data_IF_973669108609
#
_entry.id   IF_973669108609
#
_cell.length_a   1.000
_cell.length_b   1.000
_cell.length_c   1.000
_cell.angle_alpha   90.00
_cell.angle_beta   90.00
_cell.angle_gamma   90.00
#
_symmetry.space_group_name_H-M   'P 1'
#
loop_
_entity.id
_entity.type
_entity.pdbx_description
1 polymer ?
#
# COMPACT_ATOMS: atom_id res chain seq x y z
N UNK A 1 -1.35 -101.73 -33.94
CA UNK A 1 -0.04 -101.35 -32.99
C UNK A 1 -0.15 -99.94 -33.06
N UNK A 2 -0.52 -99.47 -31.72
CA UNK A 2 -1.10 -98.29 -30.96
C UNK A 2 0.45 -97.21 -30.73
N UNK A 3 -0.24 -96.29 -30.98
CA UNK A 3 0.91 -94.91 -30.90
C UNK A 3 0.08 -93.52 -30.59
N UNK A 4 0.32 -93.85 -29.10
CA UNK A 4 -0.14 -92.55 -28.04
C UNK A 4 0.04 -91.42 -28.08
N UNK A 5 -0.03 -90.41 -28.63
CA UNK A 5 0.45 -89.15 -28.76
C UNK A 5 0.03 -88.32 -27.44
N UNK A 6 1.07 -87.98 -27.04
CA UNK A 6 0.92 -87.43 -25.81
C UNK A 6 0.68 -85.56 -25.78
N UNK A 7 -0.39 -84.81 -25.45
CA UNK A 7 -0.23 -83.56 -25.57
C UNK A 7 0.27 -82.50 -24.52
N UNK A 8 0.83 -81.89 -24.82
CA UNK A 8 1.81 -80.79 -23.39
C UNK A 8 1.02 -79.58 -23.45
N UNK A 9 0.18 -79.54 -22.10
CA UNK A 9 -0.85 -78.03 -21.77
C UNK A 9 0.33 -77.04 -22.04
N UNK A 10 0.74 -76.05 -22.71
CA UNK A 10 1.18 -74.89 -22.62
C UNK A 10 0.15 -73.83 -21.54
N UNK A 11 0.23 -73.35 -20.32
CA UNK A 11 -0.47 -72.46 -19.71
C UNK A 11 -0.18 -70.96 -20.16
N UNK A 12 -0.43 -70.32 -20.65
CA UNK A 12 -0.31 -68.43 -21.34
C UNK A 12 -0.66 -68.19 -19.72
N UNK A 13 0.59 -67.73 -18.90
CA UNK A 13 0.20 -66.59 -18.21
C UNK A 13 0.70 -65.12 -18.30
N UNK A 14 -0.72 -64.89 -19.13
CA UNK A 14 -1.01 -63.36 -19.19
C UNK A 14 -0.69 -62.16 -18.05
N UNK A 15 0.77 -61.72 -17.98
CA UNK A 15 1.03 -60.66 -17.21
C UNK A 15 0.05 -59.15 -17.58
N UNK A 16 -1.10 -59.07 -17.50
CA UNK A 16 -1.62 -57.50 -17.83
C UNK A 16 -1.11 -57.02 -16.56
N UNK A 17 0.01 -55.99 -17.37
CA UNK A 17 0.58 -54.67 -16.92
C UNK A 17 -0.31 -54.09 -16.72
N UNK A 18 -0.71 -53.24 -15.66
CA UNK A 18 -1.56 -52.13 -15.23
C UNK A 18 -0.48 -50.99 -15.64
N UNK A 19 -0.74 -50.28 -16.97
CA UNK A 19 0.28 -48.73 -16.52
C UNK A 19 -0.42 -47.91 -15.70
N UNK A 20 -0.46 -47.60 -15.30
CA UNK A 20 -0.95 -46.45 -14.40
C UNK A 20 -0.14 -44.73 -15.62
N UNK A 21 -1.51 -44.72 -16.03
CA UNK A 21 -1.26 -43.71 -16.32
C UNK A 21 -1.59 -42.26 -15.75
N UNK A 22 -0.88 -41.61 -14.51
CA UNK A 22 -0.74 -40.30 -14.16
C UNK A 22 -1.70 -39.81 -14.99
N UNK A 23 -2.92 -39.03 -15.01
CA UNK A 23 -2.96 -37.97 -15.57
C UNK A 23 -2.69 -36.54 -15.02
N UNK A 24 -1.30 -36.12 -15.51
CA UNK A 24 -0.64 -35.16 -15.00
C UNK A 24 -2.12 -34.21 -15.26
N UNK A 25 -2.80 -33.30 -14.83
CA UNK A 25 -3.93 -32.35 -14.65
C UNK A 25 -2.68 -31.34 -15.42
N UNK A 26 -3.28 -30.43 -16.78
CA UNK A 26 -2.49 -29.66 -16.87
C UNK A 26 -2.36 -28.56 -16.06
N UNK A 27 -1.57 -28.22 -15.42
CA UNK A 27 -1.15 -26.84 -14.60
C UNK A 27 -1.73 -25.92 -15.39
N UNK A 28 -2.97 -25.51 -14.90
CA UNK A 28 -3.71 -23.70 -15.48
C UNK A 28 -2.31 -22.93 -15.66
N UNK A 29 -2.41 -22.15 -17.06
CA UNK A 29 -1.70 -20.88 -16.78
C UNK A 29 -2.02 -19.88 -15.86
N UNK A 30 -1.17 -19.37 -15.02
CA UNK A 30 -0.98 -18.65 -14.27
C UNK A 30 -1.49 -17.17 -14.79
N UNK A 31 -2.61 -16.67 -13.61
CA UNK A 31 -3.18 -15.97 -14.52
C UNK A 31 -2.46 -14.33 -14.15
N UNK A 32 -2.00 -13.64 -15.23
CA UNK A 32 -1.44 -12.96 -15.34
C UNK A 32 -2.57 -11.06 -14.26
N UNK A 33 -1.74 -10.79 -13.58
CA UNK A 33 -2.20 -9.53 -12.73
C UNK A 33 -1.27 -8.29 -12.87
N UNK A 34 -1.54 -7.09 -13.01
CA UNK A 34 -0.54 -5.74 -13.09
C UNK A 34 -1.02 -4.84 -11.74
N UNK A 35 -0.15 -4.81 -11.03
CA UNK A 35 -0.19 -3.96 -9.67
C UNK A 35 0.73 -2.72 -10.32
N UNK A 36 -0.10 -1.79 -9.52
CA UNK A 36 0.82 -0.22 -9.52
C UNK A 36 1.45 0.29 -8.08
N UNK A 37 2.12 0.52 -8.22
CA UNK A 37 3.08 1.06 -6.95
C UNK A 37 3.95 2.00 -6.53
N UNK A 38 4.43 2.41 -5.82
CA UNK A 38 5.78 3.26 -5.42
C UNK A 38 6.66 3.33 -4.36
N UNK A 39 7.72 3.56 -4.50
CA UNK A 39 8.37 3.72 -3.21
C UNK A 39 8.71 2.14 -2.56
N UNK A 40 8.82 2.69 -1.52
CA UNK A 40 9.40 1.17 -0.25
C UNK A 40 7.82 0.25 -0.79
N UNK A 41 6.84 0.85 -1.20
CA UNK A 41 5.22 -0.23 -1.38
C UNK A 41 6.11 -0.85 -2.75
N UNK A 42 6.40 -0.54 -3.80
CA UNK A 42 6.96 -0.86 -4.60
C UNK A 42 7.64 -2.34 -4.29
N UNK A 43 8.85 -1.97 -3.46
CA UNK A 43 9.45 -3.04 -3.43
C UNK A 43 8.83 -4.09 -2.35
N UNK A 44 7.86 -4.16 -1.42
CA UNK A 44 6.98 -5.05 -1.31
C UNK A 44 6.33 -6.07 -2.73
N UNK A 45 5.83 -5.54 -3.27
CA UNK A 45 4.69 -5.73 -4.40
C UNK A 45 5.80 -6.70 -5.08
N UNK A 46 7.51 -6.30 -5.67
CA UNK A 46 8.15 -7.11 -6.16
C UNK A 46 8.48 -8.10 -5.36
N UNK A 47 8.37 -7.55 -4.52
CA UNK A 47 8.64 -9.38 -3.44
C UNK A 47 7.69 -10.28 -3.05
N UNK A 48 6.41 -9.89 -3.20
CA UNK A 48 5.63 -10.78 -3.10
C UNK A 48 5.14 -11.38 -5.08
N UNK A 49 5.56 -10.61 -5.74
CA UNK A 49 5.47 -11.18 -7.07
C UNK A 49 6.26 -12.26 -7.75
N UNK A 50 7.39 -11.83 -7.25
CA UNK A 50 8.78 -13.00 -7.28
C UNK A 50 8.81 -13.94 -6.03
N UNK A 51 7.35 -14.08 -4.83
CA UNK A 51 7.35 -15.53 -4.34
C UNK A 51 6.72 -16.29 -4.67
N UNK A 52 7.19 -17.62 -3.53
CA UNK A 52 6.38 -19.02 -4.48
C UNK A 52 5.31 -19.17 -3.57
N UNK A 53 4.32 -18.19 -2.74
CA UNK A 53 3.01 -18.10 -2.35
C UNK A 53 2.58 -17.52 -3.51
N UNK A 54 2.63 -16.60 -4.33
CA UNK A 54 2.29 -16.00 -5.57
C UNK A 54 1.89 -17.07 -6.95
N UNK A 55 3.30 -18.00 -6.86
CA UNK A 55 3.12 -18.66 -7.78
C UNK A 55 2.10 -20.24 -7.77
N UNK A 56 1.85 -20.25 -6.26
CA UNK A 56 1.07 -21.24 -5.53
C UNK A 56 -0.62 -20.87 -5.53
N UNK A 57 -0.69 -19.66 -5.97
CA UNK A 57 -2.22 -18.89 -5.91
C UNK A 57 -2.33 -18.83 -7.10
N UNK A 58 -1.10 -19.46 -8.06
CA UNK A 58 -1.53 -19.25 -10.03
C UNK A 58 -1.66 -18.20 -10.42
N UNK A 59 -0.95 -17.08 -9.88
CA UNK A 59 -0.79 -15.73 -10.30
C UNK A 59 0.49 -15.25 -10.77
N UNK A 60 0.79 -14.23 -12.05
CA UNK A 60 1.99 -14.17 -12.34
C UNK A 60 1.64 -12.45 -12.21
N UNK A 61 1.85 -11.98 -11.07
CA UNK A 61 2.16 -10.58 -10.92
C UNK A 61 3.10 -9.39 -11.94
N UNK A 62 2.65 -8.84 -12.41
CA UNK A 62 3.52 -7.74 -12.89
C UNK A 62 3.71 -5.98 -12.23
N UNK A 63 4.54 -5.73 -11.55
CA UNK A 63 4.73 -4.63 -10.82
C UNK A 63 4.79 -3.40 -11.83
N UNK A 64 3.91 -2.93 -11.40
CA UNK A 64 4.63 -1.23 -12.24
C UNK A 64 4.83 -0.16 -11.37
N UNK A 65 6.27 0.48 -11.02
CA UNK A 65 6.54 1.38 -10.52
C UNK A 65 5.49 2.90 -11.64
N UNK A 66 5.12 3.92 -10.46
CA UNK A 66 4.26 5.00 -11.42
C UNK A 66 4.83 6.40 -10.01
N UNK A 67 5.06 6.95 -10.74
CA UNK A 67 5.27 8.12 -9.53
C UNK A 67 4.17 9.21 -9.41
N UNK A 68 3.79 9.42 -8.44
CA UNK A 68 2.65 10.54 -7.91
C UNK A 68 1.25 9.58 -7.78
N UNK A 69 0.31 10.13 -7.04
CA UNK A 69 -0.47 9.12 -6.21
C UNK A 69 -1.68 9.57 -7.36
N UNK A 70 -1.86 10.83 -7.93
CA UNK A 70 -2.45 10.84 -9.02
C UNK A 70 -2.71 10.12 -10.08
N UNK A 71 -1.33 9.96 -10.92
CA UNK A 71 -1.19 9.10 -11.95
C UNK A 71 -1.44 7.32 -11.58
N UNK A 72 -0.97 7.15 -10.47
CA UNK A 72 -1.47 5.66 -10.03
C UNK A 72 -2.86 5.46 -9.68
N UNK A 73 -3.44 6.32 -9.01
CA UNK A 73 -5.37 6.13 -9.62
C UNK A 73 -5.63 6.33 -10.96
N UNK A 74 -5.00 7.10 -11.41
CA UNK A 74 -5.89 7.30 -12.89
C UNK A 74 -5.28 5.81 -14.08
N UNK A 75 -4.07 5.49 -13.54
CA UNK A 75 -3.92 4.05 -14.44
C UNK A 75 -5.17 2.94 -13.92
N UNK A 76 -5.51 2.49 -12.25
CA UNK A 76 -6.27 1.33 -12.80
C UNK A 76 -7.83 2.12 -13.15
N UNK A 77 -8.38 3.35 -13.16
CA UNK A 77 -9.58 4.09 -13.47
C UNK A 77 -9.82 3.40 -14.82
N UNK A 78 -8.54 4.14 -15.57
CA UNK A 78 -8.21 3.57 -16.92
C UNK A 78 -8.34 2.57 -17.43
N UNK A 79 -8.13 1.48 -16.44
CA UNK A 79 -7.99 0.07 -16.68
C UNK A 79 -6.49 -0.50 -17.59
N UNK A 80 -5.43 0.42 -16.94
CA UNK A 80 -3.76 0.48 -17.61
C UNK A 80 -3.15 -0.44 -16.53
N UNK A 81 -3.46 -0.62 -15.57
CA UNK A 81 -3.11 -1.75 -14.46
C UNK A 81 -4.44 -2.12 -13.70
N UNK A 82 -4.36 -3.72 -12.91
CA UNK A 82 -5.69 -4.12 -12.44
C UNK A 82 -6.07 -3.76 -10.93
N UNK A 83 -4.58 -3.21 -10.47
CA UNK A 83 -4.96 -2.32 -9.13
C UNK A 83 -3.42 -2.11 -8.74
N UNK A 84 -3.83 -1.15 -7.49
CA UNK A 84 -2.56 -0.31 -7.16
C UNK A 84 -2.20 -0.39 -5.38
N UNK A 85 -1.75 -0.60 -4.80
CA UNK A 85 -1.47 -0.13 -3.46
C UNK A 85 -0.27 0.66 -3.46
N UNK A 86 -0.58 1.99 -2.77
CA UNK A 86 0.15 2.56 -1.74
C UNK A 86 -0.35 3.55 -1.51
N UNK A 87 -1.71 3.55 -1.04
CA UNK A 87 -2.20 4.98 -0.88
C UNK A 87 -3.29 4.48 0.23
N UNK A 88 -3.38 5.21 1.23
CA UNK A 88 -4.69 5.83 2.66
C UNK A 88 -6.32 5.19 2.09
N UNK A 89 -6.92 4.69 2.67
CA UNK A 89 -8.41 5.30 2.49
C UNK A 89 -8.57 6.40 2.40
N UNK A 90 -8.06 7.61 3.11
CA UNK A 90 -8.54 9.20 3.03
C UNK A 90 -7.84 9.47 1.42
N UNK A 91 -7.06 8.80 1.26
CA UNK A 91 -6.20 9.36 -0.25
C UNK A 91 -7.00 9.05 -1.50
N UNK A 92 -7.39 7.96 -1.22
CA UNK A 92 -8.41 6.97 -2.21
C UNK A 92 -10.10 7.89 -2.17
N UNK A 93 -10.45 7.87 -1.23
CA UNK A 93 -11.97 8.90 -0.64
C UNK A 93 -11.42 10.44 -1.62
N UNK A 94 -10.29 11.04 -1.32
CA UNK A 94 -9.95 12.48 -1.92
C UNK A 94 -10.57 12.13 -3.50
N UNK A 95 -9.60 11.35 -4.17
CA UNK A 95 -9.57 10.88 -5.00
C UNK A 95 -10.59 10.81 -6.01
N UNK A 96 -11.86 9.94 -5.03
CA UNK A 96 -12.89 9.52 -5.90
C UNK A 96 -14.05 10.89 -5.91
N UNK A 97 -13.81 11.80 -4.52
CA UNK A 97 -14.65 12.49 -4.69
C UNK A 97 -14.47 14.06 -5.86
N UNK A 98 -13.30 13.49 -6.67
CA UNK A 98 -12.64 14.51 -7.47
C UNK A 98 -12.99 14.07 -8.88
N UNK A 99 -13.31 12.59 -9.03
CA UNK A 99 -13.55 11.52 -10.13
C UNK A 99 -14.49 10.70 -10.85
N UNK A 100 -15.05 10.79 -11.32
CA UNK A 100 -15.87 10.50 -12.36
C UNK A 100 -15.62 8.83 -12.05
N UNK A 101 -14.52 8.20 -12.46
CA UNK A 101 -14.08 6.84 -12.09
C UNK A 101 -13.68 6.29 -10.63
N UNK A 102 -14.91 5.62 -9.84
CA UNK A 102 -14.47 5.54 -8.45
C UNK A 102 -13.92 4.06 -8.79
N UNK A 103 -12.53 4.78 -7.70
CA UNK A 103 -12.21 3.57 -7.19
C UNK A 103 -12.28 2.68 -6.14
N UNK A 104 -12.13 1.19 -5.66
CA UNK A 104 -13.11 0.93 -4.46
C UNK A 104 -11.59 0.16 -3.83
N UNK A 105 -11.10 -0.09 -2.67
CA UNK A 105 -10.42 -0.93 -1.96
C UNK A 105 -10.87 -2.24 -1.66
N UNK A 106 -10.34 -3.06 -1.75
CA UNK A 106 -10.31 -4.69 -1.62
C UNK A 106 -9.81 -4.86 -0.84
N UNK A 107 -8.92 -4.82 -0.02
CA UNK A 107 -8.40 -5.02 1.28
C UNK A 107 -7.29 -4.44 2.03
N UNK A 108 -7.00 -4.38 3.62
CA UNK A 108 -6.57 -3.01 3.82
C UNK A 108 -5.10 -3.48 3.90
N UNK A 109 -3.67 -3.37 4.27
CA UNK A 109 -2.87 -3.43 4.48
C UNK A 109 -1.81 -2.79 5.58
N UNK A 110 -1.56 -2.02 5.59
CA UNK A 110 -0.53 -0.84 6.58
C UNK A 110 -1.00 -0.34 7.41
N UNK A 111 -0.69 0.50 8.20
CA UNK A 111 -0.74 1.93 8.64
C UNK A 111 0.63 2.29 9.13
N UNK A 112 0.97 3.80 9.21
CA UNK A 112 2.26 3.89 8.91
C UNK A 112 2.15 6.01 9.58
N UNK A 113 2.89 6.25 10.37
CA UNK A 113 2.92 7.25 11.10
C UNK A 113 3.26 8.52 9.98
N UNK A 114 2.65 9.59 9.99
CA UNK A 114 3.75 10.78 9.17
C UNK A 114 4.38 11.02 10.49
N UNK A 115 5.32 12.45 9.39
CA UNK A 115 6.48 12.68 10.59
C UNK A 115 6.52 14.14 10.35
N UNK A 116 7.50 14.86 11.11
CA UNK A 116 8.00 16.42 11.34
C UNK A 116 9.30 16.12 11.08
N UNK A 117 10.07 16.94 9.99
CA UNK A 117 11.24 16.61 9.61
C UNK A 117 12.15 18.20 9.89
N UNK A 118 13.27 17.94 10.20
CA UNK A 118 14.42 19.22 10.65
C UNK A 118 15.28 18.65 9.94
N UNK A 119 16.11 19.49 9.36
CA UNK A 119 17.60 19.77 9.42
C UNK A 119 18.48 20.54 10.77
N UNK A 120 17.38 21.72 10.93
CA UNK A 120 17.62 22.75 11.75
C UNK A 120 17.61 23.05 12.89
N UNK A 121 16.21 21.99 13.48
CA UNK A 121 15.97 21.79 15.01
C UNK A 121 15.71 20.02 14.97
N UNK A 122 15.88 19.87 16.66
CA UNK A 122 15.82 18.58 17.33
C UNK A 122 14.31 18.33 17.76
N UNK A 123 13.71 19.43 18.52
CA UNK A 123 12.62 19.04 19.06
C UNK A 123 11.54 20.40 18.71
N UNK A 124 10.19 20.36 18.58
CA UNK A 124 9.12 20.89 18.46
C UNK A 124 9.41 22.32 18.93
N UNK A 125 9.65 22.53 20.05
CA UNK A 125 9.98 23.52 20.92
C UNK A 125 11.02 24.76 20.77
N UNK A 126 11.74 23.92 19.99
CA UNK A 126 13.03 24.58 19.52
C UNK A 126 12.24 26.05 18.00
N UNK A 127 11.44 25.26 17.25
CA UNK A 127 11.01 26.28 15.97
C UNK A 127 10.73 27.47 16.46
N UNK A 128 11.46 28.27 15.48
CA UNK A 128 11.47 29.52 15.32
C UNK A 128 10.24 30.46 14.94
N UNK A 129 9.75 31.63 15.55
CA UNK A 129 8.59 32.52 14.89
C UNK A 129 9.27 32.37 12.88
N UNK A 130 8.35 32.82 12.36
CA UNK A 130 8.48 32.81 10.28
C UNK A 130 9.38 31.45 9.86
N UNK A 131 9.23 30.52 10.82
CA UNK A 131 9.63 29.05 10.30
C UNK A 131 9.24 28.64 9.04
N UNK A 132 9.55 28.28 8.01
CA UNK A 132 9.11 27.46 6.47
C UNK A 132 8.33 26.58 7.14
N UNK A 133 7.34 26.05 6.51
CA UNK A 133 7.24 24.88 6.82
C UNK A 133 6.62 24.06 5.21
N UNK A 134 7.25 22.90 4.90
CA UNK A 134 6.83 22.48 3.49
C UNK A 134 6.09 21.95 4.04
N UNK A 135 4.82 21.28 3.13
CA UNK A 135 3.24 20.32 3.38
C UNK A 135 3.35 19.93 1.86
N UNK A 136 2.66 18.86 1.77
CA UNK A 136 2.16 17.68 0.41
C UNK A 136 1.01 19.33 -0.04
N UNK A 137 0.84 18.77 -1.34
CA UNK A 137 -0.47 19.68 -2.05
C UNK A 137 -1.45 19.15 -2.56
N UNK A 138 -1.35 17.51 -2.14
CA UNK A 138 -2.47 17.08 -2.53
C UNK A 138 -3.35 16.76 -1.12
N UNK A 139 -4.54 17.27 -1.28
CA UNK A 139 -5.74 17.71 -0.05
C UNK A 139 -5.99 16.47 0.98
N UNK A 140 -5.58 15.09 0.80
CA UNK A 140 -5.71 14.24 1.80
C UNK A 140 -4.09 14.88 2.34
N UNK A 141 -3.18 14.81 2.40
CA UNK A 141 -1.68 15.17 2.93
C UNK A 141 -1.63 16.18 3.40
N UNK A 142 -1.88 17.06 2.92
CA UNK A 142 -2.07 18.41 3.03
C UNK A 142 -3.42 18.43 4.48
N UNK A 143 -4.14 18.19 4.68
CA UNK A 143 -5.07 17.95 6.02
C UNK A 143 -4.15 17.28 6.74
N UNK A 144 -3.94 15.95 6.28
CA UNK A 144 -2.94 14.88 7.50
C UNK A 144 -2.09 15.93 8.12
N UNK A 145 -0.96 16.27 7.35
CA UNK A 145 0.31 17.38 7.74
C UNK A 145 -0.53 18.46 8.37
N UNK A 146 -1.37 19.45 8.40
CA UNK A 146 -2.20 20.32 9.05
C UNK A 146 -2.76 19.93 10.90
N UNK A 147 -3.39 18.76 10.72
CA UNK A 147 -4.08 17.88 12.11
C UNK A 147 -2.59 17.19 12.56
N UNK A 148 -1.48 17.27 11.75
CA UNK A 148 0.40 16.89 12.45
C UNK A 148 0.57 17.86 13.08
N UNK A 149 0.69 19.12 12.86
CA UNK A 149 1.15 20.35 12.98
C UNK A 149 0.44 20.70 14.47
N UNK A 150 -0.64 20.67 14.46
CA UNK A 150 -1.95 20.91 15.34
C UNK A 150 -1.73 20.32 16.46
N UNK A 151 -1.51 18.51 16.48
CA UNK A 151 -1.52 17.63 17.58
C UNK A 151 -0.06 17.85 18.17
N UNK A 152 0.73 18.81 17.20
CA UNK A 152 2.56 18.96 17.88
C UNK A 152 2.58 20.66 18.38
N UNK A 153 1.28 21.43 18.59
CA UNK A 153 0.97 22.72 19.36
C UNK A 153 1.75 23.74 18.73
N UNK A 154 1.75 23.50 17.17
CA UNK A 154 2.26 24.55 16.12
C UNK A 154 1.44 25.61 16.29
N UNK A 155 0.24 24.55 15.88
CA UNK A 155 -0.86 26.00 15.30
C UNK A 155 -2.39 25.13 15.48
N UNK A 156 -3.16 25.88 15.31
CA UNK A 156 -4.71 25.66 15.99
C UNK A 156 -5.36 25.78 14.52
N UNK A 157 -6.43 24.72 14.04
CA UNK A 157 -7.18 24.94 13.34
C UNK A 157 -8.51 25.11 13.41
N UNK A 158 -9.52 25.24 12.84
CA UNK A 158 -11.06 25.93 12.91
C UNK A 158 -11.77 24.69 13.62
N UNK A 159 -12.60 24.84 14.27
CA UNK A 159 -13.57 23.93 14.74
C UNK A 159 -14.47 22.87 14.22
N UNK A 160 -14.33 23.22 13.13
CA UNK A 160 -15.32 23.03 11.46
C UNK A 160 -14.38 22.37 10.64
N UNK A 161 -13.03 22.30 10.70
CA UNK A 161 -12.05 21.48 9.65
C UNK A 161 -12.32 20.30 9.10
N UNK A 162 -12.45 20.25 7.90
CA UNK A 162 -12.43 19.04 7.18
C UNK A 162 -11.44 18.23 6.62
N UNK A 163 -11.19 17.05 7.59
CA UNK A 163 -9.96 16.37 7.24
C UNK A 163 -9.98 15.89 5.45
N UNK A 164 -10.80 16.18 4.94
CA UNK A 164 -10.76 15.53 3.25
C UNK A 164 -10.11 16.71 2.46
N UNK A 165 -10.32 18.47 2.71
CA UNK A 165 -10.16 19.16 1.61
C UNK A 165 -9.62 20.77 2.36
N UNK A 166 -9.33 20.40 3.75
CA UNK A 166 -8.61 21.66 4.70
C UNK A 166 -7.24 21.84 4.06
N UNK A 167 -7.56 23.61 4.13
CA UNK A 167 -6.20 23.78 3.61
C UNK A 167 -5.29 24.79 4.87
N UNK A 168 -4.31 25.18 4.58
CA UNK A 168 -3.52 26.82 5.32
C UNK A 168 -4.39 27.56 5.55
N UNK A 169 -5.35 27.98 4.93
CA UNK A 169 -6.40 29.17 5.19
C UNK A 169 -6.98 28.58 6.19
N UNK A 170 -7.17 27.26 6.85
CA UNK A 170 -8.14 26.90 8.20
C UNK A 170 -7.59 27.36 9.44
N UNK A 171 -6.34 27.56 9.10
CA UNK A 171 -5.34 27.91 10.80
C UNK A 171 -6.29 28.75 11.02
N UNK A 172 -6.57 28.88 12.19
CA UNK A 172 -6.83 29.99 13.25
C UNK A 172 -6.15 30.60 14.08
N UNK A 173 -5.04 30.04 14.50
CA UNK A 173 -4.23 30.31 15.79
C UNK A 173 -2.56 29.61 15.10
N UNK A 174 -1.83 30.80 15.00
CA UNK A 174 -0.63 30.70 14.07
C UNK A 174 0.61 31.28 15.29
N UNK A 175 0.89 31.01 16.79
CA UNK A 175 1.42 32.17 17.39
C UNK A 175 3.58 32.24 17.08
N UNK A 176 3.52 31.28 16.47
CA UNK A 176 4.43 30.94 15.69
C UNK A 176 4.94 31.74 14.44
N UNK A 177 3.78 32.24 13.81
CA UNK A 177 3.78 33.10 11.89
C UNK A 177 4.57 32.05 11.15
N UNK A 178 4.18 30.88 11.30
CA UNK A 178 4.65 29.63 10.40
C UNK A 178 4.65 30.17 8.98
N UNK A 179 5.12 30.13 7.96
CA UNK A 179 5.02 30.14 6.70
C UNK A 179 4.94 29.02 6.20
N UNK A 180 3.96 28.36 5.19
CA UNK A 180 2.85 27.40 4.32
C UNK A 180 3.87 27.50 3.31
N UNK A 181 4.07 26.43 2.62
CA UNK A 181 4.81 26.30 1.29
C UNK A 181 3.87 24.71 0.65
N UNK A 182 2.96 24.93 -0.04
CA UNK A 182 2.41 23.36 -0.71
C UNK A 182 3.57 22.72 -1.63
N UNK A 183 3.67 22.14 -1.59
CA UNK A 183 4.78 21.29 -2.58
C UNK A 183 4.65 19.92 -2.89
N UNK A 184 5.05 19.40 -4.39
CA UNK A 184 4.92 17.93 -4.34
C UNK A 184 5.54 16.86 -3.39
N UNK A 185 4.85 16.38 -3.21
CA UNK A 185 5.11 15.40 -1.77
C UNK A 185 6.33 14.05 -2.05
N UNK A 186 6.08 13.26 -3.46
CA UNK A 186 7.66 13.06 -3.62
C UNK A 186 8.92 13.73 -3.74
N UNK A 187 8.89 15.39 -3.47
CA UNK A 187 9.86 16.01 -3.29
C UNK A 187 10.50 16.68 -2.29
N UNK A 188 9.73 16.51 -0.83
CA UNK A 188 9.48 16.61 0.69
C UNK A 188 11.00 16.38 1.46
N UNK A 189 11.41 15.18 0.84
CA UNK A 189 13.04 14.91 1.27
C UNK A 189 13.98 15.81 0.61
N UNK A 190 14.05 16.07 -0.56
CA UNK A 190 14.78 16.92 -0.97
C UNK A 190 14.76 18.13 -0.51
N UNK A 191 13.77 19.04 -0.30
CA UNK A 191 13.26 20.42 0.18
C UNK A 191 13.82 20.88 1.47
N UNK A 192 14.25 19.75 2.34
CA UNK A 192 14.48 19.55 3.86
C UNK A 192 15.81 20.23 3.89
N UNK A 193 16.52 20.90 3.21
CA UNK A 193 17.80 21.65 3.33
C UNK A 193 17.58 23.21 2.46
N UNK A 194 16.19 23.13 2.51
CA UNK A 194 15.62 24.69 1.98
C UNK A 194 14.39 25.47 2.57
N UNK A 195 13.75 24.46 3.61
CA UNK A 195 13.01 24.92 4.54
C UNK A 195 13.30 24.27 6.25
N UNK A 196 12.73 25.03 6.66
CA UNK A 196 12.84 24.97 8.14
C UNK A 196 12.23 23.44 8.55
N UNK A 197 10.96 22.92 8.30
CA UNK A 197 10.18 22.25 8.71
C UNK A 197 9.76 21.09 7.34
N UNK A 198 9.93 19.80 7.22
CA UNK A 198 9.07 19.63 5.92
C UNK A 198 8.11 18.42 6.79
N UNK A 199 6.60 17.93 6.42
CA UNK A 199 5.96 17.07 6.50
C UNK A 199 6.27 15.80 5.66
N UNK A 200 6.61 15.10 5.98
CA UNK A 200 6.44 13.26 5.14
C UNK A 200 5.86 12.41 5.28
N UNK A 201 5.49 12.11 4.59
CA UNK A 201 4.39 10.61 4.86
C UNK A 201 5.92 9.26 4.80
N UNK A 202 5.45 8.31 5.36
CA UNK A 202 6.63 7.29 5.91
C UNK A 202 7.17 6.63 4.29
N UNK A 203 6.34 6.47 3.81
CA UNK A 203 6.80 5.63 2.11
C UNK A 203 7.80 7.08 1.33
N UNK A 204 7.59 8.50 1.20
CA UNK A 204 8.59 9.23 0.95
C UNK A 204 9.67 9.80 1.90
N UNK A 205 9.48 8.99 2.89
CA UNK A 205 10.43 9.40 3.83
C UNK A 205 11.84 8.23 3.76
N UNK A 206 11.05 7.41 3.66
CA UNK A 206 12.06 6.02 3.67
C UNK A 206 12.35 5.60 2.17
N UNK A 207 12.28 6.42 1.16
CA UNK A 207 12.68 6.21 0.09
C UNK A 207 14.09 7.29 -0.40
N UNK A 208 13.60 8.36 0.56
CA UNK A 208 15.09 9.47 1.09
C UNK A 208 15.59 9.22 1.72
N UNK A 209 15.43 7.78 2.48
CA UNK A 209 16.80 7.36 3.74
C UNK A 209 16.11 7.47 5.08
N UNK A 210 15.39 8.18 5.38
CA UNK A 210 14.66 8.91 6.25
C UNK A 210 13.68 7.60 7.16
N UNK A 211 13.56 7.40 8.51
CA UNK A 211 12.82 6.52 9.35
C UNK A 211 11.95 7.36 10.41
N UNK A 212 10.84 7.55 10.28
CA UNK A 212 9.97 8.20 10.85
C UNK A 212 9.78 8.01 12.37
N UNK A 213 10.47 6.46 13.13
CA UNK A 213 10.80 6.66 14.25
C UNK A 213 12.00 6.84 15.06
N UNK A 214 12.80 7.48 14.14
CA UNK A 214 14.24 8.09 14.25
C UNK A 214 14.68 9.05 14.18
N UNK A 215 14.44 9.61 13.16
CA UNK A 215 14.61 11.00 12.20
C UNK A 215 13.55 12.04 12.13
N UNK A 216 12.38 11.78 12.86
CA UNK A 216 11.63 12.47 12.70
C UNK A 216 11.22 13.19 14.10
N UNK A 217 11.44 14.79 13.92
CA UNK A 217 11.05 15.41 15.29
C UNK A 217 10.12 15.46 16.26
N UNK A 218 8.79 14.84 15.19
CA UNK A 218 7.75 14.68 15.79
C UNK A 218 6.70 13.82 14.96
N UNK A 219 5.49 12.41 15.26
CA UNK A 219 5.09 12.00 14.70
C UNK A 219 3.55 11.53 15.10
N UNK A 220 3.02 11.26 14.03
CA UNK A 220 1.66 10.87 14.39
C UNK A 220 1.53 9.49 15.25
N UNK A 221 0.39 9.99 16.04
CA UNK A 221 0.25 8.89 16.78
C UNK A 221 -1.00 7.46 16.25
N UNK A 222 -0.64 6.59 16.16
CA UNK A 222 -1.77 5.60 15.32
C UNK A 222 -2.82 5.14 16.21
N UNK A 223 -3.88 5.24 16.44
CA UNK A 223 -5.03 5.18 17.53
C UNK A 223 -6.40 5.06 16.45
N UNK A 224 -7.81 4.69 17.16
CA UNK A 224 -8.37 4.32 17.06
C UNK A 224 -9.18 5.77 15.62
N UNK A 225 -8.73 7.02 15.78
CA UNK A 225 -9.22 7.91 14.91
C UNK A 225 -8.69 7.88 13.66
N UNK A 226 -7.17 6.79 13.72
CA UNK A 226 -6.33 6.96 12.43
C UNK A 226 -7.16 6.27 11.51
N UNK A 227 -8.33 5.31 11.55
CA UNK A 227 -8.77 4.97 10.51
C UNK A 227 -8.32 5.29 8.75
N UNK A 228 -8.73 6.41 8.85
CA UNK A 228 -8.74 6.57 7.50
C UNK A 228 -7.29 6.83 6.93
N UNK A 229 -6.57 6.80 7.95
CA UNK A 229 -4.49 6.62 7.38
C UNK A 229 -4.54 4.86 6.71
N UNK A 230 -5.01 3.91 7.25
CA UNK A 230 -5.25 2.69 7.02
C UNK A 230 -5.08 2.44 5.58
N UNK A 231 -3.82 2.11 4.87
CA UNK A 231 -3.61 2.06 3.34
C UNK A 231 -4.22 0.75 3.22
N UNK A 232 -4.35 0.59 1.64
CA UNK A 232 -5.31 -0.47 0.70
C UNK A 232 -4.88 -0.73 -0.51
N UNK A 233 -5.35 -2.14 -0.94
CA UNK A 233 -5.63 -2.51 -2.28
C UNK A 233 -6.41 -1.77 -2.90
N UNK A 234 -6.08 -0.97 -3.96
CA UNK A 234 -7.72 -0.42 -4.50
C UNK A 234 -7.41 -1.00 -5.98
N UNK A 235 -9.09 -1.39 -6.71
CA UNK A 235 -9.44 -1.42 -7.91
C UNK A 235 -10.15 -0.85 -8.74
N UNK A 236 -10.33 -0.89 -9.89
CA UNK A 236 -11.78 -0.51 -10.27
C UNK A 236 -12.63 -0.53 -9.79
N UNK A 237 -13.94 0.23 -9.80
CA UNK A 237 -15.38 -0.18 -9.10
C UNK A 237 -15.71 -1.25 -10.04
N UNK A 238 -16.92 -1.95 -9.92
CA UNK A 238 -16.93 -3.30 -10.40
C UNK A 238 -16.50 -4.47 -10.52
N UNK A 239 -14.80 -4.70 -10.16
CA UNK A 239 -13.56 -5.30 -9.69
C UNK A 239 -13.60 -6.15 -8.25
N UNK A 240 -14.33 -5.69 -7.43
CA UNK A 240 -14.38 -6.10 -6.00
C UNK A 240 -14.50 -7.57 -6.32
N UNK A 241 -15.01 -8.11 -6.77
CA UNK A 241 -15.23 -9.99 -6.09
C UNK A 241 -14.22 -10.47 -7.02
N UNK A 242 -12.87 -10.05 -7.80
CA UNK A 242 -12.26 -11.04 -8.83
C UNK A 242 -11.75 -11.57 -8.00
N UNK A 243 -11.76 -12.71 -8.23
CA UNK A 243 -11.04 -13.59 -7.08
C UNK A 243 -9.59 -13.62 -7.03
N UNK A 244 -9.06 -13.47 -8.14
CA UNK A 244 -7.88 -13.11 -8.91
C UNK A 244 -7.10 -11.88 -7.60
N UNK A 245 -7.77 -10.77 -7.91
CA UNK A 245 -7.83 -9.33 -7.31
C UNK A 245 -7.51 -9.53 -6.02
N UNK A 246 -8.57 -10.33 -5.48
CA UNK A 246 -8.99 -10.77 -3.98
C UNK A 246 -7.29 -11.52 -3.27
N UNK A 247 -6.75 -12.78 -3.82
CA UNK A 247 -6.19 -13.10 -4.08
C UNK A 247 -4.40 -12.53 -3.21
N UNK A 248 -4.42 -10.88 -4.04
CA UNK A 248 -3.50 -9.79 -3.51
C UNK A 248 -3.51 -9.64 -2.17
N UNK A 249 -4.84 -9.66 -1.52
CA UNK A 249 -4.91 -9.32 -0.34
C UNK A 249 -4.19 -10.52 0.63
N UNK A 250 -4.56 -11.80 0.28
CA UNK A 250 -4.07 -12.73 0.87
C UNK A 250 -2.55 -12.75 1.18
N UNK A 251 -2.42 -12.82 -0.22
CA UNK A 251 -0.78 -12.93 -0.20
C UNK A 251 -0.39 -11.47 0.62
N UNK A 252 -0.15 -10.98 0.76
CA UNK A 252 0.11 -9.62 1.52
C UNK A 252 0.11 -9.67 2.82
N UNK A 253 -0.76 -10.46 3.62
CA UNK A 253 -1.26 -10.78 5.02
C UNK A 253 0.00 -12.03 5.16
N UNK A 254 0.53 -12.60 3.88
CA UNK A 254 1.35 -13.85 4.39
C UNK A 254 2.51 -13.65 5.38
N UNK A 255 2.98 -14.24 6.35
CA UNK A 255 3.34 -14.50 7.52
C UNK A 255 5.10 -14.15 6.46
N UNK A 256 5.65 -14.50 5.54
CA UNK A 256 7.13 -14.29 4.59
C UNK A 256 6.93 -12.79 4.18
N UNK A 257 5.70 -11.79 4.22
CA UNK A 257 5.49 -10.81 3.28
C UNK A 257 5.81 -9.97 4.43
N UNK A 258 4.82 -10.00 5.87
CA UNK A 258 5.09 -9.21 6.44
C UNK A 258 6.44 -9.57 7.49
N UNK A 259 6.96 -10.46 7.65
CA UNK A 259 8.59 -10.30 7.79
C UNK A 259 9.35 -9.83 7.06
N UNK A 260 9.33 -9.90 6.14
CA UNK A 260 10.02 -8.93 4.75
C UNK A 260 9.57 -7.23 5.44
N UNK A 261 8.44 -7.16 5.46
CA UNK A 261 8.20 -5.78 5.94
C UNK A 261 9.30 -5.05 7.12
N UNK A 262 8.70 -6.25 7.97
CA UNK A 262 9.16 -5.40 9.21
C UNK A 262 10.69 -5.45 9.37
N UNK A 263 11.65 -6.50 8.87
CA UNK A 263 12.66 -6.40 8.81
C UNK A 263 13.03 -5.59 7.75
N UNK A 264 13.07 -5.19 6.46
CA UNK A 264 12.79 -3.57 5.85
C UNK A 264 12.78 -2.34 6.30
N UNK A 265 11.90 -2.39 6.60
CA UNK A 265 11.18 -1.37 7.19
C UNK A 265 10.90 -0.88 8.79
N UNK A 266 11.91 -1.77 9.58
CA UNK A 266 12.28 -1.18 10.74
C UNK A 266 11.16 -0.89 11.71
N UNK A 267 9.73 -1.91 11.28
CA UNK A 267 8.65 -1.19 11.87
C UNK A 267 8.09 -0.44 11.94
N UNK A 268 8.37 0.41 10.65
CA UNK A 268 7.49 1.87 10.88
C UNK A 268 6.01 1.42 9.86
N UNK A 269 6.11 0.04 9.52
CA UNK A 269 4.82 0.11 8.38
C UNK A 269 4.13 -1.16 9.83
N UNK A 270 2.99 -1.23 9.95
CA UNK A 270 2.43 -2.08 10.72
C UNK A 270 0.90 -2.31 10.03
N UNK A 271 0.97 -3.95 10.19
CA UNK A 271 0.37 -4.75 9.84
C UNK A 271 -0.99 -4.24 10.04
N UNK A 272 -1.98 -3.95 9.11
CA UNK A 272 -3.43 -3.86 9.33
C UNK A 272 -4.41 -5.05 8.87
N UNK A 273 -4.96 -6.41 9.30
CA UNK A 273 -5.68 -7.18 8.85
C UNK A 273 -6.83 -7.37 9.16
N UNK A 274 -7.75 -6.28 8.36
CA UNK A 274 -8.98 -5.68 8.40
C UNK A 274 -10.14 -6.06 8.01
N UNK A 275 -11.17 -6.85 7.86
CA UNK A 275 -12.37 -6.30 6.73
C UNK A 275 -12.21 -5.22 6.31
N UNK A 276 -12.73 -4.72 4.69
CA UNK A 276 -12.59 -3.27 4.36
C UNK A 276 -14.23 -2.82 4.82
N UNK A 277 -14.82 -3.60 4.96
CA UNK A 277 -16.27 -3.37 5.62
C UNK A 277 -16.41 -2.37 6.70
N UNK A 278 -15.37 -2.80 7.51
CA UNK A 278 -15.12 -2.07 8.89
C UNK A 278 -14.66 -1.11 9.13
N UNK A 279 -13.91 -0.62 7.76
CA UNK A 279 -12.76 0.52 7.76
C UNK A 279 -13.20 1.41 7.07
N UNK A 280 -13.95 0.79 6.03
CA UNK A 280 -14.49 1.85 4.50
C UNK A 280 -16.30 1.86 4.58
N UNK A 281 -16.75 2.67 4.35
CA UNK A 281 -17.61 2.48 3.37
C UNK A 281 -17.80 3.66 2.24
N UNK A 282 -18.55 2.98 1.29
CA UNK A 282 -18.76 3.70 0.14
C UNK A 282 -19.57 5.41 0.89
N UNK A 283 -18.94 6.14 -0.46
CA UNK A 283 -19.64 7.68 -0.26
C UNK A 283 -20.90 7.30 -0.97
N UNK A 284 -22.46 7.69 0.13
CA UNK A 284 -23.20 7.38 -0.84
C UNK A 284 -23.39 8.94 -1.58
#
# INVERSE_FOLDING_TARGET
MSIKSFAKKVTLTTLAAFSLFGAALPASAATKVTVSSIGSDYDVWKFIAESEEAKKAGLEIEVKEIDGGLPLNKSVADGIVDANAFQSLGYLDAFNKESDNALVPIGTTYIEPMGIYSKKYKKIEEVKEGAVVALADNPANTTRALRLLESAGLIKLKADFDDGVGTPDDVIENPKKLEFKLIDDTTAVRVLDDVDLSIIGNTIALEGGLNVLKDAIYKEEINDSTKSRINVIAVKKGREKDENLLKLVELYHTPKVQEFIKEKFEGTKVEVKKDIKDVWKEAE
#
